data_IF_038741778385
#
_entry.id   IF_038741778385
#
_cell.length_a   1.000
_cell.length_b   1.000
_cell.length_c   1.000
_cell.angle_alpha   90.00
_cell.angle_beta   90.00
_cell.angle_gamma   90.00
#
_symmetry.space_group_name_H-M   'P 1'
#
loop_
_entity.id
_entity.type
_entity.pdbx_description
1 polymer ?
#
# COMPACT_ATOMS: atom_id res chain seq x y z
N UNK A 1 4.52 23.25 -5.76
CA UNK A 1 4.17 21.61 -6.22
C UNK A 1 5.23 21.98 -6.98
N UNK A 2 6.48 21.30 -6.74
CA UNK A 2 7.92 21.04 -7.93
C UNK A 2 7.48 20.23 -9.33
N UNK A 3 8.08 20.73 -10.76
CA UNK A 3 7.78 19.87 -11.70
C UNK A 3 9.44 19.42 -11.80
N UNK A 4 9.32 18.26 -12.34
CA UNK A 4 10.92 17.25 -12.59
C UNK A 4 10.01 16.29 -13.89
N UNK A 5 11.52 16.60 -14.58
CA UNK A 5 11.31 15.36 -15.79
C UNK A 5 12.20 14.06 -15.47
N UNK A 6 11.66 12.86 -15.72
CA UNK A 6 12.11 11.98 -15.33
C UNK A 6 12.56 11.09 -16.91
N UNK A 7 13.69 10.26 -16.47
CA UNK A 7 14.13 9.03 -18.46
C UNK A 7 13.49 7.86 -17.63
N UNK A 8 12.99 7.28 -17.02
CA UNK A 8 11.84 6.18 -16.29
C UNK A 8 10.91 6.49 -14.95
N UNK A 9 9.87 5.36 -15.44
CA UNK A 9 8.82 5.56 -14.67
C UNK A 9 8.41 4.32 -14.20
N UNK A 10 7.98 3.02 -15.24
CA UNK A 10 7.87 2.04 -14.86
C UNK A 10 9.56 1.01 -15.01
N UNK A 11 8.85 1.11 -12.74
CA UNK A 11 10.73 0.31 -12.19
C UNK A 11 9.38 -1.35 -12.56
N UNK A 12 10.53 -2.20 -12.83
CA UNK A 12 10.60 -3.59 -12.92
C UNK A 12 11.30 -4.13 -11.85
N UNK A 13 10.72 -4.62 -11.36
CA UNK A 13 11.24 -5.52 -9.66
C UNK A 13 12.23 -6.78 -10.30
N UNK A 14 13.17 -7.06 -9.18
CA UNK A 14 14.10 -7.89 -9.66
C UNK A 14 13.72 -9.50 -9.56
N UNK A 15 13.05 -9.75 -8.79
CA UNK A 15 11.59 -11.05 -8.67
C UNK A 15 10.50 -9.98 -8.24
N UNK A 16 9.20 -10.92 -8.68
CA UNK A 16 7.74 -10.63 -8.29
C UNK A 16 7.27 -10.46 -6.71
N UNK A 17 7.21 -9.38 -6.28
CA UNK A 17 6.94 -9.21 -5.43
C UNK A 17 5.90 -10.25 -4.52
N UNK A 18 5.86 -11.14 -3.59
CA UNK A 18 4.81 -12.07 -2.88
C UNK A 18 3.81 -11.60 -2.22
N UNK A 19 3.65 -10.39 -1.90
CA UNK A 19 2.68 -9.60 -1.11
C UNK A 19 1.72 -9.12 -1.59
N UNK A 20 2.19 -8.32 -3.02
CA UNK A 20 1.34 -7.42 -3.68
C UNK A 20 1.02 -8.29 -5.57
N UNK A 21 1.97 -9.06 -5.65
CA UNK A 21 2.09 -10.04 -6.70
C UNK A 21 2.98 -8.93 -7.83
N UNK A 22 3.51 -8.64 -7.74
CA UNK A 22 4.04 -7.48 -8.53
C UNK A 22 5.29 -7.21 -9.12
N UNK A 23 5.31 -7.00 -10.39
CA UNK A 23 6.80 -7.07 -11.25
C UNK A 23 6.70 -6.13 -11.79
N UNK A 24 6.67 -4.75 -11.60
CA UNK A 24 6.19 -3.37 -12.26
C UNK A 24 6.01 -2.51 -11.10
N UNK A 25 6.61 -1.36 -10.30
CA UNK A 25 6.01 -0.08 -10.23
C UNK A 25 5.60 1.51 -10.61
N UNK A 26 5.11 2.17 -10.47
CA UNK A 26 5.12 3.49 -10.78
C UNK A 26 4.72 4.54 -10.34
N UNK A 27 5.17 5.33 -10.36
CA UNK A 27 5.01 6.80 -9.18
C UNK A 27 4.94 7.70 -9.84
N UNK A 28 3.72 8.44 -10.00
CA UNK A 28 3.82 9.81 -10.05
C UNK A 28 4.12 11.12 -9.87
N UNK A 29 3.87 10.62 -8.32
CA UNK A 29 4.45 12.26 -7.53
C UNK A 29 5.63 11.53 -7.00
N UNK A 30 6.48 12.97 -6.04
CA UNK A 30 7.05 12.46 -5.11
C UNK A 30 6.64 12.98 -4.09
N UNK A 31 6.70 12.99 -2.99
CA UNK A 31 6.47 12.85 -1.80
C UNK A 31 5.11 12.43 -1.23
N UNK A 32 4.04 13.20 -0.14
CA UNK A 32 2.84 12.12 -0.32
C UNK A 32 1.92 13.27 1.08
N UNK A 33 1.15 13.26 0.42
CA UNK A 33 -0.24 14.28 0.96
C UNK A 33 -0.31 13.58 2.28
N UNK A 34 -0.50 12.06 3.02
CA UNK A 34 -0.83 11.87 3.65
C UNK A 34 -0.15 11.72 4.93
N UNK A 35 1.27 12.43 4.55
CA UNK A 35 2.03 12.55 5.52
C UNK A 35 2.39 11.72 6.94
N UNK A 36 2.36 10.21 6.41
CA UNK A 36 2.33 9.81 7.65
C UNK A 36 3.78 9.53 8.04
N UNK A 37 4.00 9.54 9.97
CA UNK A 37 4.99 9.90 10.59
C UNK A 37 6.16 8.57 10.53
N UNK A 38 5.36 7.29 10.42
CA UNK A 38 6.24 5.80 10.32
C UNK A 38 6.35 5.71 8.77
N UNK A 39 6.51 6.50 7.61
CA UNK A 39 6.17 6.07 6.40
C UNK A 39 7.65 5.66 5.69
N UNK A 40 8.00 4.42 5.93
CA UNK A 40 9.42 3.36 5.49
C UNK A 40 9.98 5.01 4.71
N UNK A 41 9.17 4.99 3.47
CA UNK A 41 10.35 5.78 2.50
C UNK A 41 11.15 7.01 3.07
N UNK A 42 10.53 7.49 4.35
CA UNK A 42 11.59 8.55 5.27
C UNK A 42 12.32 7.81 5.59
N UNK A 43 13.43 8.75 5.66
CA UNK A 43 14.80 8.45 5.93
C UNK A 43 15.15 7.08 4.75
N UNK A 44 14.54 6.53 3.79
CA UNK A 44 14.94 5.33 2.98
C UNK A 44 15.90 5.99 1.78
N UNK A 45 16.48 5.36 0.85
CA UNK A 45 16.92 5.84 -0.09
C UNK A 45 15.68 6.14 -1.33
N UNK A 46 14.35 6.01 -1.14
CA UNK A 46 13.34 6.22 -1.92
C UNK A 46 12.78 7.28 -1.57
N UNK A 47 13.17 8.34 -0.20
CA UNK A 47 12.79 9.03 0.59
C UNK A 47 13.57 10.66 0.20
N UNK A 48 15.13 10.44 -0.83
CA UNK A 48 15.83 11.51 -0.46
C UNK A 48 15.26 13.19 -0.93
N UNK A 49 14.40 12.83 -1.54
CA UNK A 49 13.46 14.25 -1.93
C UNK A 49 12.47 14.81 -1.19
N UNK A 50 12.34 13.68 -0.27
CA UNK A 50 10.77 13.80 0.75
C UNK A 50 10.80 15.21 1.42
N UNK A 51 11.94 15.89 1.76
CA UNK A 51 12.10 17.09 2.71
C UNK A 51 11.62 18.25 1.62
N UNK A 52 12.09 17.97 0.30
CA UNK A 52 11.95 19.04 -0.85
C UNK A 52 10.18 18.94 -1.28
N UNK A 53 9.28 18.89 -0.57
CA UNK A 53 7.76 18.92 -0.56
C UNK A 53 6.97 18.07 -1.77
N UNK A 54 6.12 18.07 -1.91
CA UNK A 54 5.56 17.04 -2.92
C UNK A 54 5.84 17.84 -4.65
N UNK A 55 6.51 16.66 -5.65
CA UNK A 55 7.03 17.00 -7.36
C UNK A 55 5.79 15.86 -7.67
N UNK A 56 5.79 16.53 -9.19
CA UNK A 56 5.41 16.23 -10.15
C UNK A 56 6.28 15.51 -11.10
N UNK A 57 6.03 14.92 -11.86
CA UNK A 57 6.71 13.67 -12.54
C UNK A 57 6.21 14.33 -14.32
N UNK A 58 6.52 15.56 -14.41
CA UNK A 58 5.86 16.24 -15.50
C UNK A 58 5.72 15.69 -17.30
N UNK A 59 6.65 14.43 -17.24
CA UNK A 59 6.96 14.00 -18.47
C UNK A 59 6.30 12.04 -18.15
N UNK A 60 5.60 12.33 -16.74
CA UNK A 60 5.81 10.57 -16.18
C UNK A 60 4.33 9.76 -17.71
N UNK A 61 3.53 10.71 -18.00
CA UNK A 61 2.57 9.90 -19.39
C UNK A 61 3.17 9.91 -20.45
N UNK A 62 3.90 10.16 -21.08
CA UNK A 62 4.45 9.68 -21.98
C UNK A 62 5.85 9.15 -22.02
N UNK A 63 6.78 8.83 -20.70
CA UNK A 63 7.48 7.91 -20.51
C UNK A 63 6.71 6.56 -20.18
N UNK A 64 5.54 6.93 -19.27
CA UNK A 64 5.22 5.40 -18.50
C UNK A 64 4.47 4.68 -20.70
N UNK A 65 3.99 5.31 -21.20
CA UNK A 65 3.11 5.15 -22.44
C UNK A 65 4.26 4.67 -23.45
N UNK A 66 5.62 5.01 -23.34
CA UNK A 66 6.73 4.63 -24.42
C UNK A 66 6.87 3.16 -23.94
N UNK A 67 6.82 2.71 -22.28
CA UNK A 67 7.50 1.87 -21.83
C UNK A 67 6.90 0.36 -21.68
N UNK A 68 4.97 0.96 -21.19
CA UNK A 68 4.26 0.13 -21.50
C UNK A 68 4.09 -0.29 -23.07
N UNK A 69 4.00 0.25 -23.89
CA UNK A 69 3.91 -0.01 -25.12
C UNK A 69 5.71 -1.01 -25.73
N UNK A 70 6.47 -0.95 -25.71
CA UNK A 70 7.69 -1.90 -25.34
C UNK A 70 7.41 -2.79 -24.66
N UNK A 71 6.83 -3.29 -23.64
CA UNK A 71 6.41 -4.19 -22.89
C UNK A 71 5.32 -5.12 -23.82
N UNK A 72 4.27 -4.78 -23.76
CA UNK A 72 3.43 -4.70 -24.41
C UNK A 72 3.67 -6.11 -25.61
N UNK A 73 4.53 -4.79 -26.78
CA UNK A 73 4.76 -5.61 -27.59
C UNK A 73 5.79 -6.68 -27.69
N UNK A 74 6.31 -7.37 -26.36
CA UNK A 74 7.01 -8.31 -26.33
C UNK A 74 6.46 -9.20 -25.23
N UNK A 75 5.26 -9.33 -25.19
CA UNK A 75 4.11 -10.25 -24.53
C UNK A 75 4.75 -9.58 -23.14
N UNK A 76 5.68 -8.98 -22.28
CA UNK A 76 6.43 -8.58 -21.05
C UNK A 76 4.93 -8.09 -19.80
N UNK A 77 3.79 -8.64 -19.91
CA UNK A 77 2.63 -8.35 -19.03
C UNK A 77 3.53 -9.03 -17.58
N UNK A 78 2.76 -8.11 -16.63
CA UNK A 78 2.92 -8.03 -15.44
C UNK A 78 2.29 -6.93 -14.26
N UNK A 79 1.70 -7.91 -13.20
CA UNK A 79 1.06 -6.64 -12.04
C UNK A 79 1.78 -5.38 -11.58
N UNK A 80 1.26 -4.22 -11.99
CA UNK A 80 1.73 -2.77 -12.09
C UNK A 80 1.10 -2.44 -10.55
N UNK A 81 1.64 -1.68 -9.50
CA UNK A 81 2.07 -1.03 -8.03
C UNK A 81 2.14 0.13 -8.36
N UNK A 82 0.55 0.87 -8.66
CA UNK A 82 0.72 2.36 -8.93
C UNK A 82 0.49 2.85 -7.31
N UNK A 83 1.46 4.10 -7.30
CA UNK A 83 1.58 4.81 -5.89
C UNK A 83 2.41 3.88 -5.21
N UNK A 84 3.42 2.91 -4.97
CA UNK A 84 4.40 2.40 -4.17
C UNK A 84 5.07 2.89 -3.20
N UNK A 85 5.71 4.28 -3.28
CA UNK A 85 6.67 5.39 -2.67
C UNK A 85 5.96 6.88 -2.62
N UNK A 86 4.49 6.55 -3.13
CA UNK A 86 3.41 7.61 -2.57
C UNK A 86 1.93 6.77 -2.52
N UNK A 87 0.86 7.92 -2.12
CA UNK A 87 -0.32 7.49 -2.42
C UNK A 87 -0.78 8.00 -3.55
N UNK A 88 -1.41 7.09 -4.41
CA UNK A 88 -1.52 6.79 -5.87
C UNK A 88 -2.92 8.49 -6.21
N UNK A 89 -3.92 8.30 -4.94
CA UNK A 89 -4.89 9.44 -4.80
C UNK A 89 -4.50 10.48 -3.48
N UNK A 90 -3.29 11.08 -3.88
CA UNK A 90 -3.47 12.86 -3.10
C UNK A 90 -4.19 13.63 -3.38
N UNK A 91 -4.12 14.39 -2.30
CA UNK A 91 -5.47 15.45 -2.35
C UNK A 91 -5.19 16.04 -4.15
N UNK A 92 -4.22 16.40 -4.25
CA UNK A 92 -3.94 17.21 -5.95
C UNK A 92 -3.83 16.37 -7.07
N UNK A 93 -4.19 15.06 -6.81
CA UNK A 93 -5.06 14.11 -7.87
C UNK A 93 -5.98 14.31 -8.64
N UNK A 94 -6.84 15.16 -7.64
CA UNK A 94 -8.31 15.76 -8.19
C UNK A 94 -7.72 16.72 -9.20
N UNK A 95 -7.36 17.36 -9.05
CA UNK A 95 -6.68 18.46 -10.21
C UNK A 95 -5.95 17.57 -11.48
N UNK A 96 -4.92 17.35 -11.10
CA UNK A 96 -3.36 16.97 -12.21
C UNK A 96 -4.54 15.34 -12.46
N UNK A 97 -4.90 14.74 -12.01
CA UNK A 97 -5.50 13.68 -12.73
C UNK A 97 -4.20 12.46 -13.32
N UNK A 98 -3.76 12.81 -12.65
CA UNK A 98 -2.06 12.25 -13.34
C UNK A 98 -2.56 10.07 -13.17
N UNK A 99 -2.80 9.84 -11.93
CA UNK A 99 -3.58 8.37 -11.74
C UNK A 99 -4.52 8.55 -12.84
N UNK A 100 -5.69 8.75 -12.90
CA UNK A 100 -6.83 8.51 -13.91
C UNK A 100 -6.19 8.59 -15.20
N UNK A 101 -5.38 9.67 -15.76
CA UNK A 101 -4.30 9.36 -17.26
C UNK A 101 -3.53 7.80 -17.00
N UNK A 102 -2.84 7.61 -15.57
CA UNK A 102 -2.24 6.10 -16.06
C UNK A 102 -3.08 5.08 -16.36
N UNK A 103 -4.23 5.01 -15.46
CA UNK A 103 -5.34 4.18 -15.78
C UNK A 103 -5.33 4.25 -16.78
N UNK A 104 -5.61 4.69 -17.79
CA UNK A 104 -5.97 5.03 -19.22
C UNK A 104 -5.04 4.25 -20.05
N UNK A 105 -4.03 4.26 -19.75
CA UNK A 105 -2.96 3.98 -20.20
C UNK A 105 -3.03 2.58 -20.18
N UNK A 106 -2.90 1.88 -18.96
CA UNK A 106 -3.15 0.84 -18.20
C UNK A 106 -4.27 -0.04 -19.08
N UNK A 107 -5.48 0.23 -19.15
CA UNK A 107 -6.69 -0.13 -19.79
C UNK A 107 -6.02 -0.60 -21.84
N UNK A 108 -4.99 0.70 -21.80
CA UNK A 108 -5.03 0.63 -23.54
C UNK A 108 -4.31 -0.12 -23.74
N UNK A 109 -2.91 -0.52 -22.88
CA UNK A 109 -1.98 -1.54 -22.92
C UNK A 109 -2.14 -2.96 -22.25
N UNK A 110 -3.78 -2.82 -22.20
CA UNK A 110 -4.03 -4.43 -20.91
C UNK A 110 -3.27 -4.75 -20.09
N UNK A 111 -2.45 -3.61 -18.82
CA UNK A 111 -1.75 -3.90 -17.64
C UNK A 111 -2.33 -4.53 -16.85
N UNK A 112 -2.39 -5.54 -15.79
CA UNK A 112 -3.32 -5.86 -14.57
C UNK A 112 -2.31 -4.81 -13.55
N UNK A 113 -3.41 -4.13 -12.51
CA UNK A 113 -3.05 -3.21 -11.45
C UNK A 113 -3.51 -3.69 -10.51
N UNK A 114 -1.98 -3.22 -9.24
CA UNK A 114 -2.43 -3.31 -7.53
C UNK A 114 -2.19 -1.73 -7.43
N UNK A 115 -3.79 -1.33 -6.74
CA UNK A 115 -3.46 0.11 -6.19
C UNK A 115 -3.67 0.06 -4.75
N UNK A 116 -2.84 0.52 -3.83
CA UNK A 116 -3.19 0.88 -2.19
C UNK A 116 -3.46 2.37 -1.83
N UNK A 117 -4.47 2.57 -1.01
CA UNK A 117 -4.62 3.91 -1.23
C UNK A 117 -5.09 4.24 0.58
N UNK A 118 -4.90 5.42 0.83
CA UNK A 118 -5.60 5.75 2.40
C UNK A 118 -6.69 7.20 1.94
N UNK A 119 -7.03 7.11 0.64
CA UNK A 119 -7.87 8.28 0.03
C UNK A 119 -9.26 7.39 -0.85
N UNK A 120 -10.09 7.99 -0.28
CA UNK A 120 -11.75 7.80 -0.84
C UNK A 120 -12.10 8.33 -2.54
N UNK A 121 -10.78 9.44 -2.61
CA UNK A 121 -11.13 9.73 -4.44
C UNK A 121 -10.30 8.29 -5.27
N UNK A 122 -10.31 7.27 -4.89
CA UNK A 122 -10.18 6.11 -6.14
C UNK A 122 -11.45 5.57 -6.39
N UNK A 123 -13.00 6.11 -5.58
CA UNK A 123 -13.88 6.01 -5.98
C UNK A 123 -14.28 6.64 -6.91
N UNK A 124 -13.74 7.42 -7.71
CA UNK A 124 -14.22 8.42 -8.87
C UNK A 124 -13.63 7.39 -10.17
N UNK A 125 -13.00 6.76 -9.74
CA UNK A 125 -12.36 5.71 -10.80
C UNK A 125 -12.77 4.60 -11.53
N UNK A 126 -13.76 3.69 -10.35
CA UNK A 126 -14.77 2.85 -10.62
C UNK A 126 -14.72 1.89 -11.66
N UNK A 127 -15.39 2.99 -13.17
CA UNK A 127 -15.76 2.54 -14.39
C UNK A 127 -14.29 2.10 -14.97
N UNK A 128 -13.27 3.16 -15.09
CA UNK A 128 -12.12 2.96 -15.33
C UNK A 128 -11.72 1.69 -15.31
N UNK A 129 -11.91 1.66 -13.73
CA UNK A 129 -11.07 0.30 -13.15
C UNK A 129 -11.42 -1.23 -13.66
N UNK A 130 -13.17 -0.64 -13.46
CA UNK A 130 -13.90 -1.95 -14.35
C UNK A 130 -13.15 -2.50 -15.47
N UNK A 131 -13.18 -1.27 -16.42
CA UNK A 131 -12.88 -2.02 -18.11
C UNK A 131 -11.39 -2.31 -17.58
N UNK A 132 -10.13 -2.06 -16.75
CA UNK A 132 -9.32 -2.61 -16.61
C UNK A 132 -9.16 -4.17 -16.14
N UNK A 133 -9.56 -3.99 -15.11
CA UNK A 133 -10.29 -5.68 -15.03
C UNK A 133 -10.73 -6.76 -15.70
N UNK A 134 -11.20 -6.29 -16.59
CA UNK A 134 -11.80 -6.92 -17.68
C UNK A 134 -11.00 -7.12 -18.70
N UNK A 135 -9.84 -6.38 -19.11
CA UNK A 135 -9.39 -5.84 -20.31
C UNK A 135 -7.74 -6.65 -20.11
N UNK A 136 -7.21 -6.57 -18.76
CA UNK A 136 -5.79 -6.86 -18.17
C UNK A 136 -5.79 -7.63 -18.92
N UNK A 137 -3.86 -8.55 -19.12
CA UNK A 137 -3.70 -9.54 -19.86
C UNK A 137 -2.64 -10.41 -18.01
N UNK A 138 -3.27 -11.23 -17.57
CA UNK A 138 -2.62 -11.33 -16.42
C UNK A 138 -1.34 -12.34 -17.24
N UNK A 139 0.18 -12.35 -16.13
CA UNK A 139 0.74 -13.49 -16.27
C UNK A 139 0.46 -14.69 -15.97
N UNK A 140 0.87 -15.55 -17.21
CA UNK A 140 0.62 -16.84 -17.27
C UNK A 140 0.15 -17.78 -16.36
N UNK A 141 1.32 -17.43 -15.00
CA UNK A 141 0.93 -18.52 -13.90
C UNK A 141 -0.08 -17.78 -12.53
N UNK A 142 -0.61 -16.64 -13.13
CA UNK A 142 -1.66 -15.81 -11.90
C UNK A 142 -3.19 -15.75 -12.75
N UNK A 143 -3.04 -16.59 -13.85
CA UNK A 143 -4.04 -16.72 -14.46
C UNK A 143 -5.23 -17.70 -13.74
N UNK A 144 -4.89 -18.79 -13.66
CA UNK A 144 -5.66 -19.52 -12.80
C UNK A 144 -6.03 -19.47 -11.63
N UNK A 145 -5.16 -18.52 -11.13
CA UNK A 145 -5.47 -18.49 -9.35
C UNK A 145 -5.36 -16.96 -8.77
N UNK A 146 -5.90 -16.06 -9.62
CA UNK A 146 -6.12 -14.42 -9.55
C UNK A 146 -7.05 -14.57 -10.36
N UNK A 147 -7.39 -14.89 -11.60
CA UNK A 147 -8.32 -14.25 -12.26
C UNK A 147 -9.06 -13.17 -12.50
N UNK A 148 -8.22 -11.41 -11.94
CA UNK A 148 -8.52 -10.31 -11.77
C UNK A 148 -7.52 -9.48 -12.34
N UNK A 149 -7.55 -8.60 -12.92
CA UNK A 149 -6.72 -7.68 -13.85
C UNK A 149 -6.44 -6.29 -12.89
N UNK A 150 -7.83 -6.19 -11.56
CA UNK A 150 -7.34 -5.30 -11.04
C UNK A 150 -7.25 -6.18 -9.33
N UNK A 151 -6.58 -4.99 -8.57
CA UNK A 151 -6.62 -5.64 -7.02
C UNK A 151 -6.42 -4.33 -6.52
N UNK A 152 -7.54 -4.30 -5.51
CA UNK A 152 -7.57 -2.69 -4.57
C UNK A 152 -7.42 -3.12 -2.94
N UNK A 153 -6.44 -1.76 -2.46
CA UNK A 153 -6.27 -2.47 -1.22
C UNK A 153 -6.26 -1.05 -0.63
N UNK A 154 -6.78 -0.91 0.60
CA UNK A 154 -6.27 0.38 1.75
C UNK A 154 -5.28 -0.02 2.86
N UNK A 155 -4.37 0.74 3.14
CA UNK A 155 -3.55 0.53 4.53
C UNK A 155 -4.27 0.88 5.66
N UNK A 156 -4.07 0.05 6.66
CA UNK A 156 -4.43 0.54 7.88
C UNK A 156 -3.31 0.36 9.08
N UNK A 157 -3.35 0.73 10.08
CA UNK A 157 -2.20 0.66 11.42
C UNK A 157 -2.85 0.63 12.77
N UNK A 158 -4.52 0.75 12.86
CA UNK A 158 -4.71 0.98 13.67
C UNK A 158 -6.55 1.22 13.20
N UNK A 159 -7.53 0.67 14.42
CA UNK A 159 -8.78 1.36 14.24
C UNK A 159 -8.94 2.29 15.21
N UNK A 160 -8.24 2.80 16.20
CA UNK A 160 -8.08 4.00 17.10
C UNK A 160 -7.54 5.06 15.96
N UNK A 161 -9.26 6.01 15.68
CA UNK A 161 -8.84 7.19 15.06
C UNK A 161 -7.94 8.42 15.41
N UNK A 162 -7.92 8.43 16.99
CA UNK A 162 -6.92 9.35 17.59
C UNK A 162 -5.93 8.79 17.11
N UNK A 163 -5.10 7.93 17.67
CA UNK A 163 -3.80 7.26 16.75
C UNK A 163 -3.50 7.70 15.20
N UNK A 164 -4.34 7.17 14.58
CA UNK A 164 -4.61 7.38 12.74
C UNK A 164 -4.37 8.95 12.33
N UNK A 165 -4.95 9.65 13.49
CA UNK A 165 -4.99 11.31 13.06
C UNK A 165 -3.48 11.81 13.55
N UNK A 166 -3.18 11.15 14.48
CA UNK A 166 -1.37 11.63 14.88
C UNK A 166 -0.71 10.97 13.89
N UNK A 167 -1.14 9.75 13.14
CA UNK A 167 0.03 9.36 12.64
C UNK A 167 -0.32 9.72 11.60
N UNK A 168 -0.84 9.72 10.75
CA UNK A 168 -1.27 9.65 9.56
C UNK A 168 -2.12 10.78 9.13
N UNK A 169 -1.36 12.11 9.31
CA UNK A 169 -2.89 13.32 9.58
C UNK A 169 -3.20 13.87 8.06
N UNK A 170 -2.90 13.23 6.74
CA UNK A 170 -3.37 13.85 5.86
C UNK A 170 -4.27 12.86 4.89
N UNK A 171 -4.31 11.51 5.60
CA UNK A 171 -5.03 10.56 5.04
C UNK A 171 -6.78 10.37 5.84
N UNK A 172 -7.48 9.56 4.83
CA UNK A 172 -9.10 9.24 5.29
C UNK A 172 -9.05 8.23 6.33
N UNK A 173 -10.18 9.18 7.57
CA UNK A 173 -9.93 8.11 8.58
C UNK A 173 -10.52 6.73 8.55
N UNK A 174 -9.52 5.34 9.11
CA UNK A 174 -10.03 4.01 9.02
C UNK A 174 -11.04 3.53 9.07
N UNK A 175 -12.35 4.28 9.24
CA UNK A 175 -13.85 3.33 8.67
C UNK A 175 -14.11 4.43 7.60
N UNK A 176 -13.64 5.55 7.11
CA UNK A 176 -13.88 6.13 5.91
C UNK A 176 -13.16 4.72 4.91
N UNK A 177 -11.96 4.78 5.30
CA UNK A 177 -11.25 3.81 4.33
C UNK A 177 -11.67 2.59 4.31
N UNK A 178 -12.47 1.99 5.38
CA UNK A 178 -13.37 0.57 5.29
C UNK A 178 -14.63 0.59 4.42
N UNK A 179 -15.07 1.60 4.25
CA UNK A 179 -16.66 1.71 3.66
C UNK A 179 -16.13 2.39 2.50
N UNK A 180 -15.01 2.86 2.15
CA UNK A 180 -14.70 3.14 0.35
C UNK A 180 -14.41 1.48 0.21
N UNK A 181 -13.75 0.55 1.02
CA UNK A 181 -12.93 -0.99 0.54
C UNK A 181 -14.37 -1.32 0.40
N UNK A 182 -15.95 -1.08 0.81
CA UNK A 182 -16.95 -2.29 0.91
C UNK A 182 -17.29 -1.59 -0.10
N UNK A 183 -17.61 -0.07 -0.60
CA UNK A 183 -17.94 0.03 -1.96
C UNK A 183 -17.07 -0.21 -3.45
N UNK A 184 -16.31 -0.77 -2.90
CA UNK A 184 -15.18 -0.77 -4.23
C UNK A 184 -15.79 -2.88 -4.08
N UNK A 185 -15.76 -3.37 -3.03
CA UNK A 185 -15.97 -4.83 -2.79
C UNK A 185 -17.66 -5.30 -3.90
N UNK A 186 -18.55 -4.80 -3.32
CA UNK A 186 -20.19 -4.41 -4.24
C UNK A 186 -19.86 -4.41 -5.59
N UNK A 187 -18.59 -3.22 -5.82
CA UNK A 187 -18.41 -3.38 -8.04
C UNK A 187 -17.61 -4.28 -8.24
N UNK A 188 -17.42 -5.27 -7.45
CA UNK A 188 -17.16 -6.62 -7.76
C UNK A 188 -15.55 -6.71 -7.67
N UNK A 189 -14.56 -5.75 -7.23
CA UNK A 189 -13.28 -5.95 -7.56
C UNK A 189 -13.02 -6.76 -6.40
N UNK A 190 -11.47 -7.32 -6.45
CA UNK A 190 -10.94 -7.95 -5.85
C UNK A 190 -10.00 -6.97 -4.66
N UNK A 191 -10.94 -7.08 -3.27
CA UNK A 191 -10.19 -5.86 -2.55
C UNK A 191 -9.39 -6.49 -1.10
N UNK A 192 -8.98 -5.81 -0.21
CA UNK A 192 -8.05 -6.15 0.88
C UNK A 192 -7.95 -4.94 1.59
N UNK A 193 -6.98 -5.42 3.29
CA UNK A 193 -6.43 -4.79 3.51
C UNK A 193 -5.09 -4.70 4.03
N UNK A 194 -4.35 -3.70 3.55
CA UNK A 194 -2.31 -3.52 4.14
C UNK A 194 -2.50 -3.59 5.74
N UNK A 195 -3.01 -4.23 6.61
CA UNK A 195 -2.24 -3.83 8.36
C UNK A 195 -0.60 -3.83 7.99
N UNK A 196 -0.45 -2.81 7.31
CA UNK A 196 1.14 -2.51 7.71
C UNK A 196 1.69 -1.40 7.18
N UNK A 197 1.61 -0.70 8.06
CA UNK A 197 2.85 -1.57 9.16
C UNK A 197 1.81 -1.62 10.83
N UNK A 198 1.29 -2.80 11.16
CA UNK A 198 1.34 -3.17 12.69
C UNK A 198 2.05 -2.48 13.47
N UNK A 199 1.58 -1.55 14.88
CA UNK A 199 2.34 -0.59 15.64
C UNK A 199 2.75 -1.65 16.59
N UNK A 200 4.46 -1.95 17.11
CA UNK A 200 4.51 -2.81 18.07
C UNK A 200 3.79 -1.97 19.32
N UNK A 201 3.10 -2.70 20.58
CA UNK A 201 2.43 -2.04 21.77
C UNK A 201 1.27 -1.44 21.57
N UNK A 202 1.07 -1.12 20.67
CA UNK A 202 -0.12 0.01 20.52
C UNK A 202 -0.91 -1.07 20.03
N UNK A 203 -1.32 -2.02 18.42
CA UNK A 203 -2.03 -2.37 18.07
C UNK A 203 -1.87 -3.86 17.51
N UNK A 204 -0.83 -4.05 18.06
CA UNK A 204 -0.48 -5.53 17.82
C UNK A 204 -0.87 -6.04 19.35
N UNK A 205 -1.47 -5.79 20.65
CA UNK A 205 -2.31 -6.72 21.22
C UNK A 205 -3.07 -7.73 20.54
N UNK A 206 -3.83 -9.00 21.15
CA UNK A 206 -5.15 -9.60 20.63
C UNK A 206 -6.01 -9.15 20.37
N UNK A 207 -6.27 -8.19 21.11
CA UNK A 207 -7.75 -6.96 21.13
C UNK A 207 -7.74 -6.10 20.07
N UNK A 208 -6.52 -5.24 19.90
CA UNK A 208 -6.76 -4.32 18.70
C UNK A 208 -6.30 -5.15 17.50
N UNK A 209 -5.19 -5.76 17.32
CA UNK A 209 -5.44 -6.72 16.03
C UNK A 209 -6.73 -7.34 15.26
N UNK A 210 -7.46 -7.76 16.49
CA UNK A 210 -8.50 -8.66 16.07
C UNK A 210 -9.72 -7.26 15.82
N UNK A 211 -9.83 -6.31 16.06
CA UNK A 211 -10.38 -5.02 16.05
C UNK A 211 -10.38 -4.77 14.25
N UNK A 212 -8.79 -4.87 13.77
CA UNK A 212 -8.52 -4.75 13.23
C UNK A 212 -9.01 -5.83 11.77
N UNK A 213 -8.69 -6.97 11.86
CA UNK A 213 -9.15 -7.85 11.21
C UNK A 213 -10.42 -8.20 11.52
N UNK A 214 -11.23 -8.20 12.51
CA UNK A 214 -12.78 -8.14 12.38
C UNK A 214 -13.41 -6.63 11.72
N UNK A 215 -13.50 -5.69 11.51
CA UNK A 215 -13.42 -4.83 11.00
C UNK A 215 -13.19 -4.78 9.70
N UNK A 216 -12.16 -5.17 9.19
CA UNK A 216 -12.08 -5.70 8.06
C UNK A 216 -13.01 -6.84 7.38
N UNK A 217 -12.81 -7.59 8.03
CA UNK A 217 -13.87 -8.78 7.51
C UNK A 217 -15.94 -8.10 7.65
N UNK A 218 -15.91 -7.39 8.38
CA UNK A 218 -17.37 -6.89 8.33
C UNK A 218 -17.53 -5.89 7.45
N UNK A 219 -16.28 -5.21 6.34
CA UNK A 219 -16.57 -4.59 5.38
C UNK A 219 -16.55 -5.60 4.03
N UNK A 220 -16.45 -6.78 3.99
CA UNK A 220 -16.36 -8.01 3.15
C UNK A 220 -15.37 -7.62 2.08
N UNK A 221 -13.85 -7.64 3.21
CA UNK A 221 -12.39 -7.57 2.19
C UNK A 221 -12.19 -9.26 2.20
N UNK A 222 -11.69 -9.30 0.87
CA UNK A 222 -11.18 -10.50 0.64
C UNK A 222 -10.11 -11.66 1.55
N UNK A 223 -8.84 -10.87 1.78
CA UNK A 223 -7.81 -11.00 2.63
C UNK A 223 -7.33 -9.22 3.31
N UNK A 224 -6.82 -9.88 4.23
CA UNK A 224 -5.83 -9.00 5.02
C UNK A 224 -4.16 -9.58 5.18
N UNK A 225 -3.35 -8.11 5.05
CA UNK A 225 -1.71 -8.40 4.75
C UNK A 225 -1.64 -7.61 6.07
N UNK A 226 -0.82 -8.55 7.20
CA UNK A 226 -0.36 -8.55 8.26
C UNK A 226 1.40 -7.95 8.57
N UNK A 227 1.52 -6.89 8.79
CA UNK A 227 3.35 -6.41 8.53
C UNK A 227 3.71 -5.80 9.17
N UNK A 228 4.84 -5.90 9.85
CA UNK A 228 5.68 -4.97 11.15
C UNK A 228 5.91 -3.49 10.77
N UNK A 229 6.16 -3.12 11.65
CA UNK A 229 6.63 -1.52 11.38
C UNK A 229 8.22 -1.11 11.37
N UNK A 230 8.66 -0.72 10.08
CA UNK A 230 10.11 -0.08 10.04
C UNK A 230 10.44 1.40 9.84
N UNK A 231 11.12 1.66 11.03
CA UNK A 231 11.93 3.00 10.65
C UNK A 231 13.07 3.26 10.61
N UNK A 232 13.25 4.01 9.32
CA UNK A 232 14.55 4.70 8.81
C UNK A 232 15.35 6.34 9.27
N UNK A 233 16.20 5.88 9.75
CA UNK A 233 16.94 7.11 9.68
C UNK A 233 17.08 8.02 10.64
N UNK A 234 17.77 8.74 10.77
CA UNK A 234 17.61 9.71 12.29
C UNK A 234 17.74 11.26 12.34
N UNK A 235 17.53 11.47 10.76
CA UNK A 235 17.53 13.03 10.35
C UNK A 235 15.97 13.25 10.93
N UNK A 236 16.05 14.55 11.32
CA UNK A 236 14.84 15.02 11.42
C UNK A 236 13.00 14.53 10.89
N UNK A 237 13.39 14.14 9.61
CA UNK A 237 12.24 14.29 8.99
C UNK A 237 11.99 12.52 8.49
N UNK A 238 12.93 12.10 9.33
CA UNK A 238 13.16 10.29 9.02
C UNK A 238 12.18 9.58 9.58
N UNK A 239 11.61 8.61 9.23
CA UNK A 239 10.62 8.18 9.79
C UNK A 239 10.71 7.33 11.43
N UNK A 240 11.96 7.45 11.66
CA UNK A 240 12.53 7.22 13.28
C UNK A 240 12.40 8.03 13.92
N UNK A 241 12.87 9.25 14.11
CA UNK A 241 12.45 10.36 14.55
C UNK A 241 11.29 10.67 14.76
N UNK A 242 10.26 10.79 13.99
CA UNK A 242 9.04 11.58 13.55
C UNK A 242 8.43 10.85 14.72
N UNK A 243 8.48 9.10 14.56
CA UNK A 243 7.64 7.85 15.17
C UNK A 243 8.13 8.30 16.87
N UNK A 244 9.35 8.35 17.20
CA UNK A 244 9.69 8.53 18.77
C UNK A 244 8.94 9.80 19.28
N UNK A 245 8.85 11.11 18.35
CA UNK A 245 8.27 12.24 18.76
C UNK A 245 6.49 12.13 18.75
N UNK A 246 6.35 11.10 18.23
CA UNK A 246 4.84 10.57 18.39
C UNK A 246 4.74 10.07 19.57
N UNK A 247 5.73 8.81 19.81
CA UNK A 247 5.60 8.27 21.34
C UNK A 247 5.56 8.84 22.08
N UNK A 248 6.70 10.25 22.19
CA UNK A 248 6.54 11.04 23.49
C UNK A 248 5.73 12.07 23.59
N UNK A 249 4.47 11.87 22.63
CA UNK A 249 3.30 12.34 23.09
C UNK A 249 2.35 11.64 23.41
N UNK A 250 2.25 10.50 22.74
CA UNK A 250 0.69 9.29 22.97
C UNK A 250 1.33 8.73 24.41
N UNK A 251 2.87 7.97 24.82
CA UNK A 251 3.31 7.46 25.89
C UNK A 251 4.59 7.34 25.95
N UNK A 252 5.33 7.82 26.37
CA UNK A 252 7.05 7.99 26.77
C UNK A 252 7.04 6.75 27.39
N UNK A 253 6.37 6.33 27.82
CA UNK A 253 6.97 4.73 28.90
C UNK A 253 7.09 3.69 27.65
N UNK A 254 6.54 3.96 26.34
CA UNK A 254 6.78 2.81 25.34
C UNK A 254 8.33 2.68 24.68
N UNK A 255 8.82 4.46 24.58
CA UNK A 255 10.13 4.78 24.17
C UNK A 255 10.96 3.23 23.94
N UNK A 256 11.25 3.15 25.96
CA UNK A 256 12.28 2.31 26.24
C UNK A 256 12.51 0.98 25.72
N UNK A 257 10.79 0.16 25.49
CA UNK A 257 10.49 -1.04 24.63
C UNK A 257 10.96 -0.92 23.40
N UNK A 258 10.70 0.41 22.35
CA UNK A 258 10.94 0.53 21.17
C UNK A 258 12.56 0.27 20.88
N UNK A 259 13.57 1.31 21.93
CA UNK A 259 14.36 1.12 21.62
C UNK A 259 15.50 -0.28 21.91
N UNK A 260 14.81 -1.22 22.73
CA UNK A 260 15.15 -2.08 23.20
C UNK A 260 14.50 -3.52 22.05
N UNK A 261 13.84 -3.39 21.43
CA UNK A 261 13.28 -4.22 19.97
C UNK A 261 14.08 -3.30 19.37
N UNK A 262 14.05 -2.39 18.84
CA UNK A 262 15.20 -2.27 17.67
C UNK A 262 16.62 -2.02 17.09
N UNK A 263 17.08 -1.83 18.43
CA UNK A 263 18.31 -1.47 18.68
C UNK A 263 18.91 -0.41 17.84
N UNK A 264 19.70 -0.95 16.69
CA UNK A 264 20.32 -0.44 15.93
C UNK A 264 19.41 -0.46 14.43
N UNK A 265 18.65 -1.32 14.69
CA UNK A 265 18.07 -2.03 13.10
C UNK A 265 16.93 -1.14 12.63
N UNK A 266 16.71 -1.38 11.79
CA UNK A 266 15.45 -0.75 10.86
C UNK A 266 14.14 -1.38 11.40
N UNK A 267 14.27 -2.80 11.67
CA UNK A 267 12.99 -3.93 11.17
C UNK A 267 12.84 -4.50 12.70
N UNK A 268 11.65 -4.87 13.64
CA UNK A 268 11.69 -5.78 14.45
C UNK A 268 12.20 -6.61 14.27
N UNK A 269 12.73 -7.79 15.07
CA UNK A 269 13.19 -9.15 15.54
C UNK A 269 12.53 -9.63 14.57
N UNK A 270 12.90 -10.67 13.44
CA UNK A 270 12.42 -11.80 12.87
C UNK A 270 11.30 -12.63 14.37
N UNK A 271 11.95 -12.74 15.48
CA UNK A 271 11.02 -13.62 16.47
C UNK A 271 9.79 -12.64 16.64
N UNK A 272 9.71 -11.40 16.64
CA UNK A 272 8.35 -10.50 16.60
C UNK A 272 7.44 -10.75 15.47
N UNK A 273 8.13 -10.84 14.53
CA UNK A 273 7.33 -10.23 13.31
C UNK A 273 7.18 -12.14 13.01
N UNK A 274 6.92 -13.10 13.16
CA UNK A 274 6.68 -14.55 13.28
C UNK A 274 5.63 -14.39 14.19
N UNK A 275 5.74 -14.06 15.25
CA UNK A 275 5.05 -13.76 16.39
C UNK A 275 3.46 -13.03 16.22
N UNK A 276 3.62 -12.23 15.65
CA UNK A 276 2.86 -11.04 14.88
C UNK A 276 1.81 -12.22 13.81
N UNK A 277 2.94 -12.88 12.66
CA UNK A 277 2.21 -13.46 11.98
C UNK A 277 0.90 -14.77 12.03
N UNK A 278 1.63 -15.35 13.56
CA UNK A 278 1.31 -16.52 13.79
C UNK A 278 -0.23 -15.87 14.76
N UNK A 279 0.24 -14.96 15.31
CA UNK A 279 -1.24 -14.17 15.76
C UNK A 279 -2.60 -13.83 14.45
N UNK A 280 -1.86 -12.90 14.32
CA UNK A 280 -2.32 -12.29 12.89
C UNK A 280 -3.82 -13.92 12.35
N UNK A 281 -2.67 -14.95 11.88
CA UNK A 281 -3.01 -15.91 11.20
C UNK A 281 -3.96 -16.71 12.55
N UNK A 282 -4.29 -16.61 13.46
CA UNK A 282 -4.71 -17.41 14.62
C UNK A 282 -6.26 -16.25 14.50
N UNK A 283 -6.29 -15.13 14.62
CA UNK A 283 -7.42 -14.56 14.31
C UNK A 283 -8.13 -14.69 12.97
N UNK A 284 -7.71 -14.30 11.80
CA UNK A 284 -8.18 -14.52 10.80
C UNK A 284 -8.92 -15.85 10.26
N UNK A 285 -8.32 -17.06 11.04
CA UNK A 285 -9.19 -18.17 10.73
C UNK A 285 -10.51 -17.93 11.61
N UNK A 286 -10.83 -17.23 12.28
CA UNK A 286 -12.09 -17.15 13.56
C UNK A 286 -13.24 -16.80 12.72
N UNK A 287 -12.42 -15.71 11.77
CA UNK A 287 -13.46 -14.60 10.36
C UNK A 287 -13.88 -15.70 9.28
N UNK A 288 -12.44 -16.78 9.20
CA UNK A 288 -12.35 -17.09 7.61
C UNK A 288 -11.83 -16.03 6.45
N UNK A 289 -11.05 -15.51 7.20
CA UNK A 289 -10.38 -13.75 5.96
C UNK A 289 -8.94 -14.11 5.52
N UNK A 290 -8.78 -14.43 4.25
CA UNK A 290 -7.08 -14.74 3.89
C UNK A 290 -6.33 -14.32 4.07
N UNK A 291 -5.01 -14.52 4.45
CA UNK A 291 -3.73 -13.85 5.18
C UNK A 291 -3.05 -13.30 3.96
N UNK A 292 -3.81 -13.59 2.59
CA UNK A 292 -2.34 -13.56 1.23
C UNK A 292 -4.13 -13.44 0.30
N UNK A 293 -3.17 -12.53 -0.73
CA UNK A 293 -3.90 -12.25 -2.21
C UNK A 293 -4.35 -13.59 -3.10
N UNK A 294 -4.12 -14.40 -2.78
CA UNK A 294 -4.37 -15.86 -3.54
C UNK A 294 -4.40 -16.89 -2.67
N UNK A 295 -5.67 -17.79 -2.93
CA UNK A 295 -5.39 -18.91 -1.92
C UNK A 295 -4.66 -19.94 -2.03
N UNK A 296 -3.69 -19.99 -0.61
CA UNK A 296 -2.43 -20.89 -0.54
C UNK A 296 -2.87 -22.27 -0.59
N UNK A 297 -4.25 -22.44 -1.13
CA UNK A 297 -4.88 -23.97 -1.35
C UNK A 297 -4.76 -24.71 -2.61
N UNK A 298 -4.14 -23.77 -3.60
CA UNK A 298 -4.41 -23.96 -5.11
C UNK A 298 -2.59 -24.15 -5.13
N UNK A 299 -1.41 -24.20 -4.46
CA UNK A 299 -0.40 -25.13 -4.82
C UNK A 299 -0.35 -26.28 -4.27
N UNK A 300 -1.00 -26.90 -4.49
CA UNK A 300 -1.33 -28.65 -4.16
C UNK A 300 -1.96 -29.32 -4.92
N UNK A 301 -1.09 -29.17 -6.36
CA UNK A 301 -1.38 -30.25 -7.63
C UNK A 301 -0.04 -29.93 -8.64
#
# INVERSE_FOLDING_TARGET
MHQKQVRSVLNKQKQRDTWFLAEYSVNAYEGCSCNCLYCYVRGSKYGENMDNGLAIKSNVLEVLEKQLQAKAKKGQYGIVVVGSATDAYLHHEEKWKLTESMLKLFLKYRFPVFISTKSTLILRDIELLKQIDKAAILPEDLKASLGRGVILSTSLSTMNEQIAHMLEPGAATPLERLKMLQQLKQQGFLCGVNAIPILPFISDTEEELEKIISSTWGHNADYILVGGLTLFGNAAADSKTLYYEFLKRYDSSLIPKYEKMYGLNFFPPKKYQEELKQKAEKICAKYNIRTAILDQHVEAN
#
